data_IF_125686763641
#
_entry.id   IF_125686763641
#
_cell.length_a   1.000
_cell.length_b   1.000
_cell.length_c   1.000
_cell.angle_alpha   90.00
_cell.angle_beta   90.00
_cell.angle_gamma   90.00
#
_symmetry.space_group_name_H-M   'P 1'
#
loop_
_entity.id
_entity.type
_entity.pdbx_description
1 polymer ?
#
# COMPACT_ATOMS: atom_id res chain seq x y z
N UNK A 1 -101.90 -9.24 -36.04
CA UNK A 1 -100.48 -9.06 -37.22
C UNK A 1 -100.19 -7.74 -36.47
N UNK A 2 -99.11 -7.98 -35.56
CA UNK A 2 -98.10 -6.75 -35.29
C UNK A 2 -96.84 -7.17 -35.69
N UNK A 3 -96.58 -6.26 -37.25
CA UNK A 3 -95.34 -6.57 -37.67
C UNK A 3 -93.86 -5.67 -36.21
N UNK A 4 -93.39 -6.82 -35.74
CA UNK A 4 -91.79 -6.34 -35.03
C UNK A 4 -90.83 -6.08 -36.11
N UNK A 5 -90.19 -4.84 -36.38
CA UNK A 5 -89.60 -4.42 -36.88
C UNK A 5 -87.97 -4.09 -35.77
N UNK A 6 -87.36 -5.30 -35.54
CA UNK A 6 -86.01 -5.45 -34.90
C UNK A 6 -85.10 -4.25 -35.51
N UNK A 7 -85.10 -3.20 -35.38
CA UNK A 7 -83.87 -1.66 -35.65
C UNK A 7 -82.74 -3.06 -35.18
N UNK A 8 -81.71 -3.67 -35.69
CA UNK A 8 -80.32 -3.36 -35.47
C UNK A 8 -79.61 -2.00 -35.02
N UNK A 9 -79.22 -1.89 -33.89
CA UNK A 9 -78.49 -1.09 -33.57
C UNK A 9 -76.73 -1.33 -33.97
N UNK A 10 -76.32 -0.74 -35.41
CA UNK A 10 -74.77 -1.13 -35.34
C UNK A 10 -74.25 -0.38 -34.04
N UNK A 11 -73.37 -1.07 -33.03
CA UNK A 11 -72.58 -0.90 -32.18
C UNK A 11 -71.33 -0.57 -33.20
N UNK A 12 -71.09 0.88 -33.21
CA UNK A 12 -69.89 1.39 -33.69
C UNK A 12 -69.25 1.33 -32.59
N UNK A 13 -68.30 0.17 -32.89
CA UNK A 13 -66.88 0.17 -32.40
C UNK A 13 -66.13 1.68 -32.31
N UNK A 14 -66.36 2.14 -31.27
CA UNK A 14 -65.57 3.32 -30.95
C UNK A 14 -63.84 2.51 -31.11
N UNK A 15 -63.30 2.99 -32.05
CA UNK A 15 -62.03 3.24 -32.29
C UNK A 15 -61.37 3.20 -30.81
N UNK A 16 -60.10 2.97 -30.70
CA UNK A 16 -59.31 3.17 -29.99
C UNK A 16 -58.14 4.52 -30.21
N UNK A 17 -58.65 5.59 -29.40
CA UNK A 17 -57.62 6.28 -29.94
C UNK A 17 -56.40 6.30 -30.40
N UNK A 18 -56.05 6.65 -31.19
CA UNK A 18 -54.63 6.69 -32.26
C UNK A 18 -53.69 7.47 -31.34
N UNK A 19 -54.00 8.31 -30.55
CA UNK A 19 -53.35 9.13 -29.59
C UNK A 19 -52.66 7.93 -28.36
N UNK A 20 -53.35 6.87 -27.88
CA UNK A 20 -53.51 6.25 -26.90
C UNK A 20 -52.67 4.67 -27.57
N UNK A 21 -52.45 4.65 -28.33
CA UNK A 21 -51.59 3.88 -29.36
C UNK A 21 -50.30 4.55 -29.50
N UNK A 22 -50.07 5.42 -30.00
CA UNK A 22 -48.31 6.75 -29.80
C UNK A 22 -47.88 7.00 -28.28
N UNK A 23 -48.69 6.72 -26.93
CA UNK A 23 -48.40 6.94 -25.68
C UNK A 23 -47.55 5.59 -25.45
N UNK A 24 -48.98 4.96 -26.48
CA UNK A 24 -47.51 3.07 -25.22
C UNK A 24 -46.63 2.91 -26.42
N UNK A 25 -46.33 3.36 -27.66
CA UNK A 25 -45.68 3.32 -28.32
C UNK A 25 -44.08 4.10 -27.44
N UNK A 26 -44.50 5.26 -27.39
CA UNK A 26 -43.56 6.19 -26.48
C UNK A 26 -43.00 5.42 -25.53
N UNK A 27 -43.81 4.96 -24.42
CA UNK A 27 -43.43 4.67 -22.99
C UNK A 27 -42.69 3.16 -23.37
N UNK A 28 -43.02 2.30 -24.33
CA UNK A 28 -42.37 0.70 -25.07
C UNK A 28 -40.70 1.17 -25.51
N UNK A 29 -40.82 2.43 -25.67
CA UNK A 29 -39.17 3.01 -26.52
C UNK A 29 -38.70 3.51 -25.72
N UNK A 30 -39.32 4.44 -24.60
CA UNK A 30 -38.37 4.15 -23.26
C UNK A 30 -38.07 3.44 -22.51
N UNK A 31 -39.03 2.31 -22.01
CA UNK A 31 -39.08 1.20 -21.64
C UNK A 31 -38.00 0.39 -22.18
N UNK A 32 -37.54 0.41 -23.78
CA UNK A 32 -36.57 -0.30 -24.50
C UNK A 32 -34.75 0.07 -23.76
N UNK A 33 -34.76 1.47 -23.72
CA UNK A 33 -33.62 2.55 -23.51
C UNK A 33 -33.61 2.17 -22.46
N UNK A 34 -34.17 2.26 -21.51
CA UNK A 34 -33.68 2.00 -19.69
C UNK A 34 -33.32 0.70 -19.69
N UNK A 35 -33.62 -0.23 -19.93
CA UNK A 35 -33.57 -1.41 -19.95
C UNK A 35 -31.75 -1.67 -20.40
N UNK A 36 -31.20 -1.16 -21.87
CA UNK A 36 -30.13 -1.34 -22.23
C UNK A 36 -29.37 -0.27 -21.42
N UNK A 37 -29.56 0.73 -20.78
CA UNK A 37 -28.77 1.73 -19.91
C UNK A 37 -28.08 0.99 -18.32
N UNK A 38 -29.55 -0.17 -18.23
CA UNK A 38 -29.48 -1.15 -17.04
C UNK A 38 -28.66 -2.63 -16.81
N UNK A 39 -28.33 -2.91 -18.67
CA UNK A 39 -27.04 -4.29 -19.26
C UNK A 39 -26.12 -3.23 -19.12
N UNK A 40 -25.93 -2.09 -19.48
CA UNK A 40 -24.59 -1.61 -19.79
C UNK A 40 -24.10 -1.26 -18.01
N UNK A 41 -24.74 -0.66 -17.06
CA UNK A 41 -24.36 0.08 -15.96
C UNK A 41 -24.00 -1.41 -15.33
N UNK A 42 -25.23 -2.46 -14.99
CA UNK A 42 -24.68 -3.59 -14.38
C UNK A 42 -23.16 -4.39 -14.26
N UNK A 43 -23.40 -4.49 -15.88
CA UNK A 43 -21.97 -4.94 -16.87
C UNK A 43 -20.68 -4.16 -15.98
N UNK A 44 -20.93 -3.07 -16.12
CA UNK A 44 -19.35 -2.01 -15.53
C UNK A 44 -19.02 -2.39 -14.14
N UNK A 45 -20.14 -2.03 -13.29
CA UNK A 45 -20.13 -2.56 -12.03
C UNK A 45 -19.66 -3.99 -11.43
N UNK A 46 -20.47 -4.62 -12.18
CA UNK A 46 -19.65 -6.32 -12.04
C UNK A 46 -18.06 -6.03 -12.42
N UNK A 47 -17.89 -5.70 -13.37
CA UNK A 47 -16.11 -5.43 -13.81
C UNK A 47 -15.46 -4.73 -12.73
N UNK A 48 -16.34 -3.77 -12.11
CA UNK A 48 -15.55 -2.87 -10.97
C UNK A 48 -15.72 -3.72 -9.85
N UNK A 49 -16.96 -4.57 -9.04
CA UNK A 49 -16.80 -5.48 -8.17
C UNK A 49 -15.52 -6.62 -8.05
N UNK A 50 -15.53 -7.14 -9.59
CA UNK A 50 -14.28 -8.24 -10.07
C UNK A 50 -12.96 -7.68 -9.73
N UNK A 51 -12.88 -6.65 -10.43
CA UNK A 51 -11.50 -5.77 -10.35
C UNK A 51 -11.34 -5.52 -8.83
N UNK A 52 -11.70 -4.69 -7.42
CA UNK A 52 -11.44 -4.48 -6.42
C UNK A 52 -11.30 -6.22 -5.51
N UNK A 53 -12.58 -7.12 -5.89
CA UNK A 53 -12.14 -8.42 -5.21
C UNK A 53 -10.91 -9.15 -5.52
N UNK A 54 -10.29 -9.01 -6.78
CA UNK A 54 -8.71 -9.43 -6.96
C UNK A 54 -8.10 -8.33 -6.27
N UNK A 55 -8.37 -7.06 -6.13
CA UNK A 55 -7.34 -6.26 -5.61
C UNK A 55 -7.22 -6.94 -3.76
N UNK A 56 -8.03 -7.01 -3.10
CA UNK A 56 -8.04 -7.63 -1.48
C UNK A 56 -7.77 -8.85 -1.80
N UNK A 57 -8.03 -9.76 -2.81
CA UNK A 57 -7.33 -10.81 -2.97
C UNK A 57 -5.77 -11.11 -2.65
N UNK A 58 -5.46 -10.12 -3.53
CA UNK A 58 -4.11 -10.13 -3.85
C UNK A 58 -2.84 -9.41 -2.51
N UNK A 59 -3.88 -8.33 -2.12
CA UNK A 59 -3.14 -7.74 -0.38
C UNK A 59 -3.19 -8.70 0.31
N UNK A 60 -3.97 -9.77 0.51
CA UNK A 60 -4.26 -11.06 1.48
C UNK A 60 -2.96 -11.93 1.19
N UNK A 61 -2.81 -12.19 -0.53
CA UNK A 61 -1.91 -13.01 -0.45
C UNK A 61 -0.18 -12.45 -0.11
N UNK A 62 -0.07 -11.28 -0.23
CA UNK A 62 0.83 -10.36 0.28
C UNK A 62 1.38 -10.59 1.28
N UNK A 63 0.15 -10.17 1.88
CA UNK A 63 0.09 -10.47 3.60
C UNK A 63 1.06 -11.31 3.95
N UNK A 64 0.33 -12.85 3.71
CA UNK A 64 0.79 -14.40 4.37
C UNK A 64 1.82 -14.58 3.54
N UNK A 65 2.24 -14.51 2.45
CA UNK A 65 3.65 -14.16 1.95
C UNK A 65 4.31 -13.99 2.84
N UNK A 66 4.52 -12.34 3.26
CA UNK A 66 5.21 -11.67 4.48
C UNK A 66 5.11 -12.24 5.47
N UNK A 67 4.37 -12.81 6.03
CA UNK A 67 3.83 -13.55 7.43
C UNK A 67 5.12 -14.84 7.18
N UNK A 68 4.71 -15.78 6.13
CA UNK A 68 5.42 -16.92 6.15
C UNK A 68 6.98 -17.00 5.72
N UNK A 69 7.86 -15.99 5.39
CA UNK A 69 9.07 -14.99 5.17
C UNK A 69 9.18 -14.60 7.07
N UNK A 70 8.73 -14.13 7.45
CA UNK A 70 9.28 -14.19 9.08
C UNK A 70 8.71 -15.24 9.84
N UNK A 71 8.08 -16.63 9.77
CA UNK A 71 8.31 -17.42 10.76
C UNK A 71 9.37 -18.10 9.81
N UNK A 72 9.68 -18.42 8.40
CA UNK A 72 11.19 -19.16 8.39
C UNK A 72 12.31 -18.44 8.63
N UNK A 73 12.30 -17.05 8.52
CA UNK A 73 13.53 -16.25 9.42
C UNK A 73 13.79 -16.44 10.99
N UNK A 74 12.56 -16.72 11.73
CA UNK A 74 12.99 -17.56 13.10
C UNK A 74 13.42 -18.63 13.16
N UNK A 75 13.52 -20.38 11.93
CA UNK A 75 13.61 -21.06 12.82
C UNK A 75 15.05 -21.36 12.08
N UNK A 76 15.69 -20.80 11.45
CA UNK A 76 17.33 -20.71 10.65
C UNK A 76 18.43 -19.88 11.42
N UNK A 77 18.19 -19.22 12.61
CA UNK A 77 19.09 -18.53 13.56
C UNK A 77 19.91 -20.31 14.29
N UNK A 78 21.41 -20.59 13.80
CA UNK A 78 21.89 -21.26 13.77
C UNK A 78 22.44 -20.79 15.62
N UNK A 79 21.74 -22.10 16.91
CA UNK A 79 22.93 -21.65 18.00
C UNK A 79 23.80 -22.19 17.90
N UNK A 80 24.41 -21.28 17.56
CA UNK A 80 26.82 -21.82 17.48
C UNK A 80 26.61 -21.52 18.77
N UNK A 81 26.77 -22.35 19.86
CA UNK A 81 27.52 -22.11 21.34
C UNK A 81 28.03 -23.20 20.80
N UNK A 82 29.46 -23.06 20.41
CA UNK A 82 30.66 -23.96 21.09
C UNK A 82 31.24 -23.44 21.48
N UNK A 83 31.74 -22.97 22.75
CA UNK A 83 33.18 -22.73 23.62
C UNK A 83 33.96 -23.65 23.71
N UNK A 84 35.27 -23.60 22.46
CA UNK A 84 36.68 -24.16 22.83
C UNK A 84 37.34 -23.63 23.34
N UNK A 85 37.74 -23.14 24.63
CA UNK A 85 39.23 -23.29 25.48
C UNK A 85 39.85 -24.88 24.73
N UNK A 86 41.30 -24.50 24.17
CA UNK A 86 42.64 -25.29 24.12
C UNK A 86 43.33 -24.48 23.47
N UNK A 87 44.34 -24.56 24.18
CA UNK A 87 46.16 -24.43 23.31
C UNK A 87 46.40 -25.68 23.63
N UNK A 88 47.91 -26.05 23.04
CA UNK A 88 48.86 -25.36 23.32
C UNK A 88 50.05 -24.62 22.55
N UNK A 89 50.85 -24.26 23.48
CA UNK A 89 52.71 -23.78 23.30
C UNK A 89 53.03 -24.53 21.88
N UNK A 90 54.08 -23.93 21.66
CA UNK A 90 55.19 -24.75 20.59
C UNK A 90 56.40 -23.58 20.47
N UNK A 91 57.27 -23.88 21.27
CA UNK A 91 58.50 -23.35 21.42
C UNK A 91 59.10 -22.88 20.38
N UNK A 92 59.74 -21.67 20.39
CA UNK A 92 61.83 -21.12 19.60
C UNK A 92 61.29 -20.57 18.30
N UNK A 93 61.87 -19.59 17.98
CA UNK A 93 63.04 -19.70 17.70
C UNK A 93 64.20 -18.16 17.85
N UNK A 94 64.85 -18.24 17.68
CA UNK A 94 66.08 -16.89 18.55
C UNK A 94 65.93 -16.70 16.72
N UNK A 95 66.50 -15.04 16.78
CA UNK A 95 67.52 -14.25 16.03
C UNK A 95 68.04 -12.97 17.36
N UNK A 96 68.92 -13.31 17.12
CA UNK A 96 69.60 -11.94 17.70
C UNK A 96 70.14 -11.17 16.23
N UNK A 97 69.65 -9.92 17.09
CA UNK A 97 70.73 -8.70 16.30
C UNK A 97 70.85 -7.53 17.17
N UNK A 98 71.86 -7.17 17.08
CA UNK A 98 72.71 -6.14 17.96
C UNK A 98 72.89 -5.14 16.76
N UNK A 99 72.15 -3.97 17.34
CA UNK A 99 73.48 -3.02 16.45
C UNK A 99 72.90 -1.52 17.75
N UNK A 100 73.86 -0.77 18.31
CA UNK A 100 74.65 0.45 18.58
C UNK A 100 73.19 1.38 19.51
N UNK A 101 73.74 1.55 20.61
CA UNK A 101 73.49 3.15 21.38
C UNK A 101 74.09 4.51 20.50
N UNK A 102 72.88 4.80 20.73
CA UNK A 102 72.89 6.46 20.43
C UNK A 102 72.10 7.07 20.50
N UNK A 103 71.57 8.15 21.55
CA UNK A 103 71.15 9.56 21.12
C UNK A 103 69.78 10.15 22.26
N UNK A 104 70.24 10.59 23.33
CA UNK A 104 69.22 11.58 23.98
C UNK A 104 68.07 12.41 23.46
N UNK A 105 67.17 12.43 23.66
CA UNK A 105 66.81 13.63 24.39
C UNK A 105 65.63 13.48 25.28
N UNK A 106 65.68 13.93 26.40
CA UNK A 106 64.06 14.24 27.66
C UNK A 106 63.02 15.44 26.82
N UNK A 107 61.83 15.06 26.79
CA UNK A 107 61.31 16.59 26.30
C UNK A 107 59.88 16.09 27.81
N UNK A 108 60.07 16.62 28.77
CA UNK A 108 59.09 16.98 29.92
C UNK A 108 58.29 17.59 29.04
N UNK A 109 56.67 17.41 29.52
CA UNK A 109 55.56 17.59 29.07
C UNK A 109 54.63 17.56 30.15
N UNK A 110 53.86 18.84 30.64
CA UNK A 110 53.06 18.87 31.68
C UNK A 110 52.30 18.00 31.85
N UNK A 111 51.72 17.52 32.91
CA UNK A 111 50.52 16.86 33.32
C UNK A 111 49.40 17.59 33.99
N UNK A 112 48.30 18.46 33.26
CA UNK A 112 47.40 18.95 33.51
C UNK A 112 46.02 18.27 33.84
N UNK A 113 46.00 17.89 35.48
CA UNK A 113 44.96 17.28 36.09
C UNK A 113 43.46 18.03 35.66
N UNK A 114 42.65 17.36 34.78
CA UNK A 114 41.11 17.46 34.76
C UNK A 114 40.54 17.58 35.89
N UNK A 115 39.83 18.78 36.29
CA UNK A 115 38.83 18.23 37.91
C UNK A 115 37.80 17.27 37.25
N UNK A 116 37.69 16.25 38.14
CA UNK A 116 36.39 15.80 38.61
C UNK A 116 35.06 16.23 38.11
N UNK A 117 34.18 16.52 36.94
CA UNK A 117 32.97 16.56 37.23
C UNK A 117 32.42 15.50 37.33
N UNK A 118 31.18 15.41 38.20
CA UNK A 118 30.68 14.37 38.92
C UNK A 118 29.44 13.57 37.45
N UNK A 119 29.80 11.87 37.58
CA UNK A 119 29.08 12.20 36.03
C UNK A 119 27.67 11.58 36.42
N UNK A 120 26.84 11.71 37.10
CA UNK A 120 25.77 11.46 37.98
C UNK A 120 24.36 11.73 38.44
N UNK A 121 24.50 13.36 36.97
CA UNK A 121 23.18 13.82 37.10
C UNK A 121 22.48 13.63 36.28
N UNK A 122 23.39 12.79 34.76
CA UNK A 122 22.23 12.74 33.50
C UNK A 122 21.20 10.84 33.10
N UNK A 123 21.18 10.48 34.26
CA UNK A 123 20.47 9.40 34.17
C UNK A 123 19.19 9.34 34.41
N UNK A 124 18.34 10.59 34.48
CA UNK A 124 16.98 11.11 34.39
C UNK A 124 16.53 11.50 32.51
N UNK A 125 17.94 11.62 31.75
CA UNK A 125 17.46 11.75 30.95
C UNK A 125 17.52 11.03 29.37
N UNK A 126 18.02 9.74 29.58
CA UNK A 126 17.64 8.34 28.86
C UNK A 126 16.66 7.68 29.32
N UNK A 127 16.27 7.88 30.73
CA UNK A 127 15.06 7.27 30.89
C UNK A 127 13.53 7.50 29.86
N UNK A 128 13.90 8.98 30.26
CA UNK A 128 12.94 9.91 29.55
C UNK A 128 12.72 10.00 27.71
N UNK A 129 13.68 9.95 27.32
CA UNK A 129 14.31 9.37 25.89
C UNK A 129 13.55 7.92 25.02
N UNK A 130 14.11 6.92 26.03
CA UNK A 130 13.17 5.81 25.85
C UNK A 130 11.88 5.38 26.10
N UNK A 131 11.08 6.07 27.11
CA UNK A 131 10.02 5.94 27.22
C UNK A 131 9.28 6.89 26.24
N UNK A 132 10.00 8.37 25.45
CA UNK A 132 9.39 8.99 24.71
C UNK A 132 9.16 8.02 22.97
N UNK A 133 10.69 7.48 22.77
CA UNK A 133 10.37 6.56 21.87
C UNK A 133 8.96 5.60 21.78
N UNK A 134 9.22 4.75 23.11
CA UNK A 134 8.10 3.90 23.23
C UNK A 134 6.66 3.89 22.88
N UNK A 135 6.32 5.41 23.65
CA UNK A 135 4.86 6.25 23.25
C UNK A 135 5.05 6.34 21.65
N UNK A 136 5.94 7.06 21.55
CA UNK A 136 5.82 7.15 19.50
C UNK A 136 5.92 6.20 19.22
N UNK A 137 5.99 4.63 19.05
CA UNK A 137 6.14 3.48 18.09
C UNK A 137 4.70 2.96 18.75
N UNK A 138 3.95 3.11 19.85
CA UNK A 138 2.93 3.13 20.39
C UNK A 138 1.80 4.26 19.39
N UNK A 139 2.01 5.48 19.22
CA UNK A 139 1.09 6.18 19.11
C UNK A 139 1.03 6.04 17.41
N UNK A 140 2.29 5.56 16.75
CA UNK A 140 2.27 5.27 15.30
C UNK A 140 1.79 3.85 14.77
N UNK A 141 1.38 3.03 15.85
CA UNK A 141 0.63 1.78 15.23
C UNK A 141 -0.87 1.95 15.71
N UNK A 142 -0.86 2.60 16.41
CA UNK A 142 -2.58 3.31 16.93
C UNK A 142 -3.24 4.54 15.84
N UNK A 143 -1.93 5.05 15.13
CA UNK A 143 -2.30 5.22 14.07
C UNK A 143 -2.67 4.81 12.83
N UNK A 144 -1.84 3.59 12.63
CA UNK A 144 -1.67 2.74 11.58
C UNK A 144 -2.70 1.90 11.71
N UNK A 145 -3.63 1.72 12.92
CA UNK A 145 -4.74 0.76 12.98
C UNK A 145 -6.07 1.61 12.88
N UNK A 146 -6.00 3.05 13.18
CA UNK A 146 -7.28 3.74 12.67
C UNK A 146 -7.14 4.06 11.60
N UNK A 147 -6.20 4.52 10.78
CA UNK A 147 -5.65 4.54 9.28
C UNK A 147 -6.72 2.85 8.21
N UNK A 148 -6.04 1.90 8.83
CA UNK A 148 -6.66 0.52 8.39
C UNK A 148 -8.19 0.70 8.78
N UNK A 149 -9.04 0.99 9.95
CA UNK A 149 -9.85 0.76 10.35
C UNK A 149 -11.09 1.40 9.34
N UNK A 150 -10.53 2.83 9.63
CA UNK A 150 -11.00 3.93 8.80
C UNK A 150 -11.00 3.97 6.91
N UNK A 151 -10.39 2.91 6.48
CA UNK A 151 -9.72 2.64 4.91
C UNK A 151 -11.13 1.66 4.93
N UNK A 152 -10.79 0.48 5.54
CA UNK A 152 -11.94 -0.67 5.78
C UNK A 152 -13.46 -0.04 5.72
N UNK A 153 -13.69 0.86 6.59
CA UNK A 153 -14.94 1.53 7.14
C UNK A 153 -15.09 2.64 5.82
N UNK A 154 -14.50 3.38 5.08
CA UNK A 154 -15.13 3.80 4.18
C UNK A 154 -15.19 3.09 2.73
N UNK A 155 -14.37 1.94 2.44
CA UNK A 155 -14.47 1.40 1.58
C UNK A 155 -16.08 0.52 1.63
N UNK A 156 -16.21 0.11 2.90
CA UNK A 156 -17.36 -0.36 3.15
C UNK A 156 -18.34 -0.02 3.14
N UNK A 157 -18.36 1.52 3.83
CA UNK A 157 -19.44 2.53 3.47
C UNK A 157 -19.54 2.65 2.12
N UNK A 158 -18.34 3.13 0.95
CA UNK A 158 -18.66 3.79 -0.12
C UNK A 158 -19.53 2.29 -1.44
N UNK A 159 -19.18 1.21 -0.47
CA UNK A 159 -19.57 0.40 -1.17
C UNK A 159 -20.99 0.12 -1.19
N UNK A 160 -21.64 0.23 0.57
CA UNK A 160 -22.90 0.09 1.33
C UNK A 160 -23.76 1.00 0.36
N UNK A 161 -23.19 2.41 0.48
CA UNK A 161 -24.13 3.20 -0.50
C UNK A 161 -24.20 3.37 -1.95
N UNK A 162 -23.19 2.52 -2.66
CA UNK A 162 -23.69 2.11 -3.95
C UNK A 162 -24.28 1.12 -4.75
N UNK A 163 -24.16 -0.01 -3.43
CA UNK A 163 -25.16 -1.24 -3.42
C UNK A 163 -26.68 -0.61 -3.49
N UNK A 164 -26.85 -0.09 -1.90
CA UNK A 164 -28.48 0.84 -1.75
C UNK A 164 -28.59 1.74 -3.13
N UNK A 165 -28.30 2.71 -3.79
CA UNK A 165 -28.44 3.25 -5.06
C UNK A 165 -28.58 2.50 -6.25
N UNK A 166 -28.39 1.38 -6.19
CA UNK A 166 -28.54 -0.09 -7.01
C UNK A 166 -29.80 -0.34 -7.02
N UNK A 167 -30.10 -0.98 -5.83
CA UNK A 167 -31.17 -1.32 -5.32
C UNK A 167 -32.43 -0.70 -5.25
N UNK A 168 -32.17 0.94 -4.54
CA UNK A 168 -33.08 1.52 -5.33
C UNK A 168 -33.76 1.98 -6.83
N UNK A 169 -32.51 1.98 -7.69
CA UNK A 169 -32.74 2.02 -9.08
C UNK A 169 -33.46 1.16 -9.82
N UNK A 170 -33.23 -0.24 -9.33
CA UNK A 170 -33.87 -1.82 -9.48
C UNK A 170 -35.41 -1.67 -8.74
N UNK A 171 -35.34 -1.25 -7.37
CA UNK A 171 -37.16 -1.34 -7.18
C UNK A 171 -38.10 0.05 -7.90
N UNK A 172 -37.40 1.18 -8.19
CA UNK A 172 -37.98 2.27 -8.78
C UNK A 172 -38.31 1.52 -10.39
N UNK A 173 -37.66 0.64 -10.98
CA UNK A 173 -37.75 0.04 -12.20
C UNK A 173 -39.04 -0.81 -11.86
N UNK A 174 -38.80 -1.76 -10.84
CA UNK A 174 -40.10 -3.02 -10.76
C UNK A 174 -41.81 -1.76 -10.55
N UNK A 175 -41.32 -1.00 -9.50
CA UNK A 175 -42.51 -0.21 -9.12
C UNK A 175 -43.03 0.34 -11.04
N UNK A 176 -42.13 1.06 -11.34
CA UNK A 176 -42.54 1.09 -12.84
C UNK A 176 -43.14 0.54 -13.99
N UNK A 177 -42.56 -0.97 -13.99
CA UNK A 177 -43.23 -1.61 -14.87
C UNK A 177 -44.53 -2.20 -14.21
N UNK A 178 -44.36 -2.21 -13.07
CA UNK A 178 -46.01 -3.09 -11.90
C UNK A 178 -46.76 -1.73 -12.58
N UNK A 179 -46.90 -0.65 -12.55
CA UNK A 179 -47.59 0.39 -12.89
C UNK A 179 -48.20 0.53 -14.38
N UNK A 180 -47.23 -0.07 -14.90
CA UNK A 180 -47.39 -0.29 -16.41
C UNK A 180 -48.60 -1.46 -16.86
N UNK A 181 -48.10 -2.62 -15.59
CA UNK A 181 -49.15 -3.79 -15.75
C UNK A 181 -50.15 -3.39 -15.47
N UNK A 182 -50.61 -2.60 -14.69
CA UNK A 182 -52.14 -2.80 -14.10
C UNK A 182 -52.62 -1.14 -15.10
N UNK A 183 -51.83 -0.32 -16.02
CA UNK A 183 -52.24 0.20 -17.08
C UNK A 183 -52.46 -0.16 -18.10
N UNK A 184 -51.70 -1.18 -18.40
CA UNK A 184 -52.23 -2.52 -19.65
C UNK A 184 -53.09 -3.58 -19.36
N UNK A 185 -53.51 -3.88 -17.96
CA UNK A 185 -54.29 -4.70 -17.50
C UNK A 185 -55.76 -4.12 -17.84
N UNK A 186 -56.07 -2.91 -17.09
CA UNK A 186 -56.95 -2.81 -17.83
C UNK A 186 -57.60 -2.04 -18.90
N UNK A 187 -56.38 -2.48 -19.70
CA UNK A 187 -56.95 -2.43 -21.14
C UNK A 187 -57.35 -3.58 -22.05
N UNK A 188 -56.49 -4.48 -21.53
CA UNK A 188 -56.60 -6.00 -22.16
C UNK A 188 -58.55 -6.75 -21.12
N UNK A 189 -59.50 -6.11 -22.04
CA UNK A 189 -60.61 -6.96 -21.65
C UNK A 189 -60.39 -8.65 -22.15
N UNK A 190 -60.91 -8.95 -21.36
CA UNK A 190 -60.45 -10.60 -22.19
C UNK A 190 -61.19 -11.18 -23.02
N UNK A 191 -61.96 -10.28 -23.95
CA UNK A 191 -61.74 -10.68 -25.71
C UNK A 191 -61.06 -10.58 -26.73
N UNK A 192 -59.67 -9.97 -25.84
CA UNK A 192 -58.47 -9.55 -26.83
C UNK A 192 -57.48 -11.14 -27.02
N UNK A 193 -57.71 -12.35 -26.58
CA UNK A 193 -57.41 -13.85 -26.75
C UNK A 193 -58.18 -13.87 -27.56
N UNK A 194 -59.19 -13.49 -28.30
CA UNK A 194 -60.39 -14.16 -29.60
C UNK A 194 -60.08 -13.38 -31.06
N UNK A 195 -58.97 -12.35 -30.54
CA UNK A 195 -59.11 -11.41 -31.81
C UNK A 195 -57.90 -11.75 -33.09
N UNK A 196 -58.27 -11.84 -34.03
CA UNK A 196 -57.21 -12.53 -35.34
C UNK A 196 -56.81 -11.21 -36.00
N UNK A 197 -56.49 -10.09 -35.12
CA UNK A 197 -55.97 -8.99 -35.41
C UNK A 197 -54.74 -9.28 -35.21
N UNK A 198 -53.50 -9.19 -37.29
CA UNK A 198 -52.49 -8.96 -36.47
C UNK A 198 -51.17 -7.85 -35.65
N UNK A 199 -52.08 -6.94 -35.43
CA UNK A 199 -51.64 -6.02 -34.49
C UNK A 199 -51.61 -6.63 -32.96
N UNK A 200 -53.01 -7.09 -32.96
CA UNK A 200 -53.14 -7.33 -31.34
C UNK A 200 -52.17 -8.52 -30.75
N UNK A 201 -51.87 -9.44 -31.92
CA UNK A 201 -50.91 -10.58 -31.27
C UNK A 201 -49.36 -10.05 -31.30
N UNK A 202 -49.14 -8.94 -32.28
CA UNK A 202 -47.58 -8.40 -31.88
C UNK A 202 -48.03 -7.35 -30.53
N UNK A 203 -48.63 -7.30 -30.21
CA UNK A 203 -48.93 -6.45 -28.64
C UNK A 203 -48.79 -7.42 -27.59
N UNK A 204 -49.64 -8.66 -28.01
CA UNK A 204 -49.93 -10.08 -27.16
C UNK A 204 -48.25 -10.50 -26.57
N UNK A 205 -47.31 -10.51 -27.99
CA UNK A 205 -45.89 -11.03 -27.79
C UNK A 205 -45.49 -10.49 -27.21
N UNK A 206 -44.98 -8.94 -27.21
CA UNK A 206 -44.38 -7.73 -26.55
C UNK A 206 -44.80 -7.74 -24.83
N UNK A 207 -46.17 -8.05 -25.16
CA UNK A 207 -46.03 -8.13 -23.56
C UNK A 207 -45.59 -8.90 -22.70
N UNK A 208 -46.07 -10.42 -23.35
CA UNK A 208 -45.13 -11.14 -22.95
C UNK A 208 -43.95 -11.66 -22.53
N UNK A 209 -42.72 -10.73 -23.73
CA UNK A 209 -41.63 -10.63 -23.42
C UNK A 209 -41.58 -9.70 -22.08
N UNK A 210 -41.84 -8.57 -22.01
CA UNK A 210 -41.68 -7.48 -20.58
C UNK A 210 -41.61 -8.60 -19.70
N UNK A 211 -43.25 -9.24 -19.41
CA UNK A 211 -43.13 -10.35 -18.04
C UNK A 211 -42.26 -11.17 -18.14
N UNK A 212 -41.36 -11.72 -19.10
CA UNK A 212 -40.47 -12.98 -19.02
C UNK A 212 -39.21 -12.07 -18.57
N UNK A 213 -38.77 -10.86 -19.08
CA UNK A 213 -37.85 -9.88 -18.75
C UNK A 213 -38.14 -9.82 -16.54
N UNK A 214 -39.27 -9.40 -16.70
CA UNK A 214 -39.81 -9.15 -15.28
C UNK A 214 -38.81 -10.81 -14.42
N UNK A 215 -40.15 -11.20 -14.63
CA UNK A 215 -39.18 -12.58 -14.03
C UNK A 215 -37.82 -12.70 -13.89
N UNK A 216 -36.92 -12.72 -15.16
CA UNK A 216 -35.68 -12.51 -14.92
C UNK A 216 -34.99 -12.05 -14.30
N UNK A 217 -35.66 -10.15 -14.25
CA UNK A 217 -35.12 -9.47 -13.32
C UNK A 217 -34.87 -9.65 -11.92
N UNK A 218 -35.97 -10.57 -11.45
CA UNK A 218 -36.82 -10.92 -10.15
C UNK A 218 -36.06 -12.01 -9.56
N UNK A 219 -35.44 -12.71 -10.57
CA UNK A 219 -34.33 -13.82 -10.46
C UNK A 219 -32.99 -13.24 -9.87
N UNK A 220 -32.70 -12.22 -10.79
CA UNK A 220 -31.08 -12.14 -10.72
C UNK A 220 -31.01 -11.06 -9.41
N UNK A 221 -32.12 -10.72 -9.30
CA UNK A 221 -32.19 -9.58 -7.47
C UNK A 221 -32.00 -10.73 -6.42
N UNK A 222 -32.55 -11.79 -6.26
CA UNK A 222 -32.58 -12.72 -5.45
C UNK A 222 -31.24 -13.31 -5.38
N UNK A 223 -30.68 -13.65 -6.36
CA UNK A 223 -29.03 -13.78 -6.71
C UNK A 223 -28.36 -12.96 -6.00
N UNK A 224 -28.51 -11.82 -6.42
CA UNK A 224 -27.69 -10.45 -5.63
C UNK A 224 -28.11 -10.51 -4.05
N UNK A 225 -29.05 -10.18 -3.98
CA UNK A 225 -29.17 -10.19 -2.44
C UNK A 225 -28.58 -11.91 -1.69
N UNK A 226 -28.79 -12.62 -2.10
CA UNK A 226 -28.18 -13.89 -1.79
C UNK A 226 -26.11 -13.76 -1.59
N UNK A 227 -25.55 -13.06 -2.86
CA UNK A 227 -24.62 -12.89 -2.70
C UNK A 227 -23.93 -11.83 -1.80
N UNK A 228 -24.71 -10.91 -1.60
CA UNK A 228 -24.62 -9.50 -0.98
C UNK A 228 -24.73 -10.05 1.12
N UNK A 229 -25.67 -10.83 0.88
CA UNK A 229 -25.54 -11.94 2.20
C UNK A 229 -24.65 -13.04 2.81
N UNK A 230 -24.11 -13.60 1.41
CA UNK A 230 -22.78 -14.22 1.62
C UNK A 230 -21.86 -13.24 1.84
N UNK A 231 -21.48 -11.97 1.10
CA UNK A 231 -20.15 -11.49 1.24
C UNK A 231 -20.10 -10.77 2.56
N UNK A 232 -21.51 -10.52 3.32
CA UNK A 232 -21.68 -10.31 4.86
C UNK A 232 -21.04 -10.76 5.32
N UNK A 233 -21.61 -12.02 5.57
CA UNK A 233 -20.80 -13.23 6.42
C UNK A 233 -19.69 -13.79 6.34
N UNK A 234 -19.13 -13.42 5.21
CA UNK A 234 -17.29 -13.62 5.32
C UNK A 234 -16.40 -12.51 5.60
N UNK A 235 -17.01 -11.58 5.24
CA UNK A 235 -16.58 -10.04 5.97
C UNK A 235 -16.89 -10.50 7.51
N UNK A 236 -17.34 -10.50 8.25
CA UNK A 236 -17.71 -10.80 9.76
C UNK A 236 -17.08 -11.69 9.97
N UNK A 237 -16.26 -13.06 9.28
CA UNK A 237 -15.96 -13.73 9.79
C UNK A 237 -13.97 -13.19 9.33
N UNK A 238 -13.92 -12.89 8.46
CA UNK A 238 -12.61 -12.08 8.22
C UNK A 238 -12.21 -11.19 9.67
N UNK A 239 -12.96 -10.40 9.64
CA UNK A 239 -13.07 -9.55 11.11
C UNK A 239 -12.79 -10.93 12.07
N UNK A 240 -13.71 -11.38 12.56
CA UNK A 240 -13.19 -12.28 13.59
C UNK A 240 -12.10 -12.87 13.75
N UNK A 241 -11.54 -13.19 12.70
CA UNK A 241 -10.14 -13.50 12.90
C UNK A 241 -9.04 -12.64 12.78
N UNK A 242 -9.19 -11.53 12.39
CA UNK A 242 -8.23 -10.23 12.19
C UNK A 242 -8.38 -9.63 13.66
N UNK A 243 -9.33 -9.59 14.53
CA UNK A 243 -9.25 -9.50 16.40
C UNK A 243 -8.38 -10.55 16.62
N UNK A 244 -9.02 -11.79 16.39
CA UNK A 244 -8.17 -12.91 16.97
C UNK A 244 -6.80 -12.68 16.78
N UNK A 245 -6.38 -12.75 16.14
CA UNK A 245 -4.25 -12.07 15.43
C UNK A 245 -3.95 -11.15 16.19
N UNK A 246 -4.47 -9.84 16.70
CA UNK A 246 -4.14 -8.48 17.18
C UNK A 246 -4.06 -9.09 18.52
N UNK A 247 -5.33 -9.93 18.72
CA UNK A 247 -5.14 -10.23 20.17
C UNK A 247 -3.94 -10.89 20.63
N UNK A 248 -3.36 -11.80 19.98
CA UNK A 248 -2.20 -12.98 20.20
C UNK A 248 -0.92 -12.23 19.56
N UNK A 249 -1.09 -11.16 18.68
CA UNK A 249 0.43 -10.28 18.46
C UNK A 249 0.68 -9.08 20.08
N UNK A 250 -0.62 -8.97 20.65
CA UNK A 250 -0.33 -7.98 21.78
C UNK A 250 -0.37 -9.20 22.90
N UNK A 251 -0.90 -10.18 23.18
CA UNK A 251 -0.01 -11.13 24.00
C UNK A 251 1.52 -11.28 23.73
N UNK A 252 1.77 -11.62 22.66
CA UNK A 252 3.18 -12.05 21.91
C UNK A 252 4.03 -10.71 22.50
N UNK A 253 3.68 -9.63 22.25
CA UNK A 253 4.31 -8.27 22.78
C UNK A 253 4.44 -7.64 23.92
N UNK A 254 3.19 -8.51 24.46
CA UNK A 254 3.38 -8.50 26.49
C UNK A 254 4.63 -9.49 27.09
N UNK A 255 4.31 -10.63 26.61
CA UNK A 255 5.23 -12.07 26.65
C UNK A 255 7.02 -11.62 26.96
N UNK A 256 7.20 -11.20 24.91
CA UNK A 256 8.57 -10.69 24.76
C UNK A 256 8.81 -9.23 26.05
N UNK A 257 7.73 -8.29 26.34
CA UNK A 257 7.94 -7.42 27.29
C UNK A 257 8.74 -8.29 28.76
N UNK A 258 7.78 -9.31 28.92
CA UNK A 258 8.74 -9.76 30.19
C UNK A 258 9.77 -10.34 30.10
N UNK A 259 10.22 -10.72 28.76
CA UNK A 259 11.59 -11.89 28.65
C UNK A 259 12.44 -10.40 28.41
N UNK A 260 12.41 -9.00 28.36
CA UNK A 260 13.31 -8.35 28.60
C UNK A 260 13.69 -8.67 29.61
N UNK A 261 14.86 -8.50 30.30
CA UNK A 261 15.15 -8.52 31.69
C UNK A 261 15.05 -6.75 32.15
N UNK A 262 14.58 -6.64 33.71
CA UNK A 262 14.59 -5.46 34.37
C UNK A 262 15.64 -5.27 34.37
N UNK A 263 16.13 -4.02 33.45
CA UNK A 263 17.15 -3.24 33.65
C UNK A 263 18.69 -3.92 34.63
N UNK A 264 19.02 -4.79 33.93
CA UNK A 264 20.78 -4.82 34.50
C UNK A 264 20.86 -3.48 34.03
N UNK A 265 21.57 -3.00 35.06
CA UNK A 265 22.29 -1.98 35.17
C UNK A 265 23.27 -1.74 34.25
N UNK A 266 23.17 -2.13 33.27
CA UNK A 266 24.09 -2.20 31.98
C UNK A 266 24.10 -0.54 31.01
N UNK A 267 25.02 0.01 31.20
CA UNK A 267 25.44 0.90 30.38
C UNK A 267 25.43 -0.04 29.04
N UNK A 268 24.44 0.91 27.85
CA UNK A 268 24.02 -0.04 26.51
C UNK A 268 25.26 -0.44 26.03
N UNK A 269 25.77 -1.37 25.77
CA UNK A 269 27.07 -1.17 24.64
C UNK A 269 27.44 -0.66 24.15
N UNK A 270 28.81 0.70 23.76
CA UNK A 270 28.81 1.24 23.37
C UNK A 270 28.60 1.64 22.20
N UNK A 271 27.77 1.92 21.31
CA UNK A 271 27.82 1.90 20.10
C UNK A 271 28.52 2.46 19.30
N UNK A 272 28.80 1.73 17.77
CA UNK A 272 29.86 2.57 17.29
C UNK A 272 29.45 3.28 15.95
N UNK A 273 30.05 4.70 16.78
CA UNK A 273 29.50 5.62 15.68
C UNK A 273 30.15 5.46 14.39
N UNK A 274 28.81 5.97 13.46
CA UNK A 274 29.22 5.78 12.14
C UNK A 274 28.45 7.06 11.63
N UNK A 275 29.31 7.60 10.55
CA UNK A 275 29.01 8.91 10.03
C UNK A 275 28.37 9.14 8.56
N UNK A 276 27.66 9.67 7.53
CA UNK A 276 27.16 9.48 6.20
C UNK A 276 26.89 10.70 6.38
N UNK A 277 27.24 11.52 4.50
CA UNK A 277 26.35 12.59 4.12
C UNK A 277 25.39 12.43 3.40
N UNK A 278 24.16 12.87 3.27
CA UNK A 278 22.78 13.30 2.19
C UNK A 278 23.01 14.43 1.50
N UNK A 279 23.27 14.34 0.34
CA UNK A 279 23.29 15.68 -0.63
C UNK A 279 22.22 15.26 -1.55
N UNK A 280 21.07 16.46 -1.67
CA UNK A 280 19.37 16.34 -2.81
C UNK A 280 20.14 17.89 -3.01
N UNK A 281 20.33 17.73 -4.37
CA UNK A 281 20.22 19.16 -5.70
C UNK A 281 19.42 19.51 -5.78
N UNK A 282 18.30 19.20 -5.29
CA UNK A 282 16.90 19.99 -5.65
C UNK A 282 16.34 20.23 -4.55
N UNK A 283 15.87 21.17 -3.34
CA UNK A 283 15.47 20.98 -2.26
C UNK A 283 14.18 21.26 -2.71
N UNK A 284 13.13 20.91 -2.35
CA UNK A 284 11.66 20.73 -2.14
C UNK A 284 10.99 20.28 -0.87
N UNK A 285 9.91 20.64 -0.43
CA UNK A 285 9.14 20.21 0.76
C UNK A 285 8.90 18.54 1.06
N UNK A 286 8.83 18.38 -0.57
CA UNK A 286 8.89 16.66 -0.78
C UNK A 286 10.24 16.58 -0.32
N UNK A 287 11.21 16.55 -0.84
CA UNK A 287 12.86 16.01 -0.63
C UNK A 287 12.91 16.01 0.78
N UNK A 288 12.68 17.06 1.29
CA UNK A 288 13.02 17.33 3.29
C UNK A 288 11.76 16.00 3.44
N UNK A 289 10.68 15.79 3.35
CA UNK A 289 9.81 14.57 3.86
C UNK A 289 10.58 13.00 3.78
N UNK A 290 10.83 13.33 2.32
CA UNK A 290 11.62 11.64 2.32
C UNK A 290 12.94 11.67 2.76
N UNK A 291 13.64 12.84 2.97
CA UNK A 291 15.64 12.67 3.30
C UNK A 291 14.81 12.36 5.23
N UNK A 292 13.55 13.42 5.45
CA UNK A 292 13.52 12.67 6.74
C UNK A 292 13.15 11.67 7.52
N UNK A 293 12.18 10.59 6.53
CA UNK A 293 11.85 9.71 6.62
C UNK A 293 12.96 8.52 6.22
N UNK A 294 13.90 8.64 5.12
CA UNK A 294 14.59 7.78 5.20
C UNK A 294 15.93 7.85 6.01
N UNK A 295 16.31 8.83 6.72
CA UNK A 295 17.43 9.19 7.75
C UNK A 295 16.54 8.14 9.12
N UNK A 296 14.90 8.53 9.17
CA UNK A 296 14.38 7.78 10.16
C UNK A 296 14.51 6.16 10.15
N UNK A 297 14.44 5.41 8.98
CA UNK A 297 14.44 4.12 8.23
C UNK A 297 16.12 4.04 8.59
N UNK A 298 17.10 4.55 8.35
CA UNK A 298 18.48 4.07 8.23
C UNK A 298 18.72 4.12 9.99
N UNK A 299 18.76 5.17 10.58
CA UNK A 299 19.26 5.12 12.21
C UNK A 299 18.08 3.56 12.72
N UNK A 300 16.96 3.73 12.32
CA UNK A 300 16.26 2.01 12.98
C UNK A 300 16.98 1.01 12.36
N UNK A 301 17.55 1.18 11.06
CA UNK A 301 18.03 -0.31 10.69
C UNK A 301 19.08 -0.26 11.21
N UNK A 302 20.11 0.58 11.27
CA UNK A 302 21.55 0.67 12.00
C UNK A 302 21.48 0.28 13.77
N UNK A 303 20.53 0.51 14.07
CA UNK A 303 20.50 0.38 15.44
C UNK A 303 20.71 -1.38 15.57
N UNK A 304 19.71 -1.76 14.79
CA UNK A 304 19.81 -3.59 14.40
C UNK A 304 21.43 -3.97 15.13
N UNK A 305 22.34 -3.00 13.93
CA UNK A 305 23.73 -3.78 13.65
C UNK A 305 24.38 -3.09 15.22
N UNK A 306 23.75 -2.08 16.28
CA UNK A 306 24.64 -1.79 17.39
C UNK A 306 25.31 -0.29 17.02
N UNK A 307 25.24 0.01 15.83
CA UNK A 307 25.78 1.29 15.25
C UNK A 307 24.88 2.69 14.98
N UNK A 308 25.26 3.61 15.62
CA UNK A 308 24.66 4.99 15.61
C UNK A 308 25.26 6.00 14.40
N UNK A 309 24.27 5.99 14.00
CA UNK A 309 24.25 6.60 12.24
C UNK A 309 23.91 8.33 12.59
N UNK A 310 25.32 8.92 12.35
CA UNK A 310 25.25 10.36 12.18
C UNK A 310 25.31 10.41 11.05
N UNK A 311 24.02 11.54 10.26
CA UNK A 311 23.74 11.95 8.71
C UNK A 311 24.14 13.42 9.01
N UNK A 312 24.70 13.52 8.30
CA UNK A 312 24.46 15.21 7.72
C UNK A 312 23.96 15.27 6.11
N UNK A 313 23.45 16.24 6.38
CA UNK A 313 22.72 16.75 4.98
C UNK A 313 23.00 18.21 4.49
N UNK A 314 23.88 17.84 3.00
CA UNK A 314 24.86 18.50 2.46
C UNK A 314 23.70 19.55 1.91
N UNK A 315 23.99 20.64 1.69
CA UNK A 315 23.01 22.23 0.88
C UNK A 315 24.09 22.28 -0.48
N UNK A 316 25.10 22.27 -0.29
CA UNK A 316 26.17 22.57 -1.46
C UNK A 316 27.21 20.86 -1.99
N UNK A 317 27.73 20.91 -3.27
CA UNK A 317 28.65 20.23 -3.33
C UNK A 317 29.87 20.64 -2.57
N UNK A 318 30.34 21.81 -1.99
CA UNK A 318 31.49 22.11 -1.60
C UNK A 318 30.96 21.83 -0.11
N UNK A 319 30.54 21.10 0.40
CA UNK A 319 30.14 20.72 1.97
C UNK A 319 30.45 19.22 1.56
N UNK A 320 30.28 18.69 0.79
CA UNK A 320 31.40 17.37 0.43
C UNK A 320 31.98 16.77 1.41
N UNK A 321 32.41 16.45 2.01
CA UNK A 321 33.49 15.46 2.97
C UNK A 321 33.82 14.47 2.34
N UNK A 322 34.81 14.33 1.15
CA UNK A 322 34.97 12.75 0.36
C UNK A 322 35.32 11.93 1.33
N UNK A 323 35.64 11.56 2.55
CA UNK A 323 36.15 10.83 3.04
C UNK A 323 35.21 9.66 3.66
N UNK A 324 33.80 10.68 3.93
CA UNK A 324 32.77 10.17 4.57
C UNK A 324 31.77 9.30 3.07
N UNK A 325 30.87 8.21 3.42
CA UNK A 325 30.39 7.85 2.72
C UNK A 325 29.23 9.10 2.59
N UNK A 326 28.51 9.15 1.14
CA UNK A 326 27.92 10.41 0.17
C UNK A 326 27.12 9.28 -0.02
N UNK A 327 25.34 9.57 0.15
CA UNK A 327 24.31 9.28 -0.82
C UNK A 327 23.67 10.55 -1.69
N UNK A 328 23.79 10.35 -2.83
CA UNK A 328 23.18 11.42 -3.78
C UNK A 328 21.59 11.13 -3.86
N UNK A 329 20.33 11.67 -3.68
CA UNK A 329 19.23 11.58 -3.76
C UNK A 329 19.09 12.59 -5.23
N UNK A 330 18.46 11.28 -6.32
CA UNK A 330 18.11 11.68 -7.38
C UNK A 330 16.54 11.07 -7.97
N UNK A 331 16.05 12.63 -7.72
CA UNK A 331 14.42 11.94 -8.11
C UNK A 331 13.88 11.74 -9.14
N UNK A 332 13.64 10.35 -9.65
CA UNK A 332 13.27 9.86 -10.94
C UNK A 332 12.02 10.44 -12.01
N UNK A 333 12.50 11.91 -12.88
CA UNK A 333 11.10 12.27 -13.30
C UNK A 333 11.03 12.58 -14.64
N UNK A 334 12.43 12.27 -15.75
CA UNK A 334 12.48 11.84 -16.43
C UNK A 334 12.66 11.10 -17.02
N UNK A 335 14.08 11.08 -18.21
CA UNK A 335 15.21 10.06 -18.00
C UNK A 335 16.22 9.63 -17.12
N UNK A 336 16.28 8.62 -16.91
CA UNK A 336 17.12 7.95 -15.84
C UNK A 336 18.54 8.59 -16.05
N UNK A 337 19.30 8.14 -17.14
CA UNK A 337 20.69 8.77 -17.43
C UNK A 337 20.84 10.49 -17.09
N UNK A 338 19.79 11.03 -17.72
CA UNK A 338 19.37 12.50 -17.84
C UNK A 338 19.68 12.97 -15.89
N UNK A 339 18.69 12.23 -15.45
CA UNK A 339 18.19 12.91 -13.65
C UNK A 339 19.88 12.56 -12.93
N UNK A 340 20.38 10.99 -13.60
CA UNK A 340 21.25 10.91 -12.22
C UNK A 340 22.83 11.68 -12.79
N UNK A 341 22.63 11.76 -14.32
CA UNK A 341 23.55 12.69 -14.28
C UNK A 341 23.31 14.08 -13.61
N UNK A 342 22.47 14.61 -13.67
CA UNK A 342 22.25 16.13 -13.12
C UNK A 342 22.66 15.77 -11.90
N UNK A 343 22.13 15.30 -11.14
CA UNK A 343 22.05 14.92 -9.53
C UNK A 343 23.40 14.94 -9.16
N UNK A 344 23.94 14.29 -9.83
CA UNK A 344 26.17 13.53 -9.49
C UNK A 344 26.75 15.25 -10.01
N UNK A 345 25.84 16.24 -10.74
CA UNK A 345 26.51 17.80 -11.29
C UNK A 345 27.23 18.34 -10.07
N UNK A 346 28.81 17.91 -10.17
CA UNK A 346 29.96 18.82 -9.57
C UNK A 346 29.64 17.76 -7.97
N UNK A 347 29.03 16.99 -8.18
CA UNK A 347 29.55 15.68 -6.98
C UNK A 347 30.83 15.28 -6.93
N UNK A 348 31.81 14.83 -6.19
CA UNK A 348 33.17 14.58 -6.88
C UNK A 348 33.38 12.58 -6.77
N UNK A 349 33.05 12.17 -7.65
CA UNK A 349 32.69 10.61 -7.96
C UNK A 349 33.46 9.95 -7.40
N UNK A 350 33.01 9.17 -7.00
CA UNK A 350 34.32 7.53 -6.06
C UNK A 350 33.42 6.96 -5.47
N UNK A 351 34.42 5.82 -5.10
CA UNK A 351 33.69 4.65 -4.30
C UNK A 351 32.57 4.76 -3.03
N UNK A 352 33.31 6.29 -2.68
CA UNK A 352 32.68 6.62 -1.41
C UNK A 352 31.14 7.30 -2.02
N UNK A 353 30.56 7.18 -3.10
CA UNK A 353 29.11 7.72 -3.64
C UNK A 353 28.54 6.76 -3.51
N UNK A 354 27.10 6.73 -3.10
CA UNK A 354 25.71 5.97 -3.69
C UNK A 354 24.88 6.63 -3.88
N UNK A 355 24.24 6.37 -5.19
CA UNK A 355 23.09 7.14 -5.93
C UNK A 355 22.00 6.49 -5.75
N UNK A 356 20.98 7.26 -4.96
CA UNK A 356 19.46 6.72 -4.19
C UNK A 356 18.26 6.80 -5.93
N UNK A 357 18.04 6.61 -6.32
CA UNK A 357 17.03 6.69 -7.27
C UNK A 357 15.54 6.90 -6.62
N UNK A 358 14.85 7.55 -6.66
CA UNK A 358 13.54 7.68 -6.30
C UNK A 358 12.99 7.53 -7.70
N UNK A 359 11.84 6.43 -7.58
CA UNK A 359 10.43 5.81 -8.22
C UNK A 359 9.36 6.93 -7.95
N UNK A 360 8.93 7.22 -8.26
CA UNK A 360 7.55 8.17 -8.19
C UNK A 360 6.28 6.95 -8.67
N UNK A 361 5.43 7.03 -7.57
CA UNK A 361 5.05 4.78 -7.94
C UNK A 361 3.53 5.49 -8.66
N UNK A 362 2.82 6.57 -8.39
CA UNK A 362 1.53 7.19 -9.31
C UNK A 362 1.85 6.96 -10.74
N UNK A 363 3.08 7.15 -11.81
CA UNK A 363 3.38 6.42 -12.84
C UNK A 363 3.65 4.75 -12.49
N UNK A 364 2.57 4.46 -13.44
CA UNK A 364 2.56 3.31 -13.32
C UNK A 364 3.28 2.36 -13.96
N UNK A 365 4.88 1.83 -13.25
CA UNK A 365 5.59 0.74 -13.67
C UNK A 365 6.69 0.93 -12.33
N UNK A 366 7.10 0.33 -11.77
CA UNK A 366 8.46 0.11 -11.14
C UNK A 366 9.60 -0.30 -12.44
N UNK A 367 10.65 0.06 -12.40
CA UNK A 367 11.50 -0.04 -13.06
C UNK A 367 11.41 -1.62 -14.17
N UNK A 368 11.63 -2.31 -15.09
CA UNK A 368 11.40 -3.71 -15.12
C UNK A 368 12.94 -4.30 -14.78
N UNK A 369 13.67 -3.61 -14.70
CA UNK A 369 15.25 -3.83 -14.43
C UNK A 369 15.76 -2.32 -13.68
N UNK A 370 16.54 -2.88 -13.01
CA UNK A 370 17.34 -2.11 -12.11
C UNK A 370 17.91 -0.79 -12.30
N UNK A 371 18.04 0.03 -12.56
CA UNK A 371 18.88 1.26 -12.14
C UNK A 371 20.27 1.34 -13.03
N UNK A 372 21.03 -0.04 -11.81
CA UNK A 372 22.52 0.22 -12.02
C UNK A 372 22.87 -0.56 -13.50
N UNK A 373 21.59 -1.76 -13.99
CA UNK A 373 21.73 -2.18 -15.64
C UNK A 373 21.15 -1.55 -16.48
N UNK A 374 20.96 -0.04 -16.27
CA UNK A 374 20.86 0.71 -17.10
C UNK A 374 21.76 1.75 -17.17
N UNK A 375 22.12 2.46 -16.34
CA UNK A 375 23.36 3.38 -16.15
C UNK A 375 25.25 2.27 -16.53
N UNK A 376 25.37 1.99 -17.45
CA UNK A 376 26.72 1.48 -18.10
C UNK A 376 27.52 2.48 -18.49
N UNK A 377 27.36 3.68 -18.90
CA UNK A 377 28.57 5.13 -19.05
C UNK A 377 29.30 4.31 -18.30
N UNK A 378 30.60 5.21 -18.72
CA UNK A 378 31.93 5.09 -18.27
C UNK A 378 31.51 6.30 -16.67
N UNK A 379 31.11 7.35 -16.90
CA UNK A 379 30.68 8.18 -15.56
C UNK A 379 29.93 7.69 -14.65
N UNK A 380 29.55 6.17 -14.68
CA UNK A 380 28.84 5.89 -13.16
C UNK A 380 29.72 4.87 -13.11
N UNK A 381 30.79 4.39 -13.45
CA UNK A 381 31.85 3.53 -13.33
C UNK A 381 32.85 3.73 -12.14
N UNK A 382 32.15 4.61 -11.74
CA UNK A 382 33.12 5.12 -9.88
C UNK A 382 32.68 5.09 -9.02
N UNK A 383 31.17 5.32 -9.17
CA UNK A 383 30.14 4.98 -8.32
C UNK A 383 30.53 3.81 -7.71
N UNK A 384 30.24 3.63 -6.16
CA UNK A 384 30.08 2.38 -5.16
C UNK A 384 29.07 1.96 -5.57
N UNK A 385 27.84 3.00 -5.49
CA UNK A 385 26.09 1.82 -5.20
C UNK A 385 25.58 2.76 -6.33
N UNK A 386 24.41 1.89 -6.86
CA UNK A 386 23.45 2.39 -7.57
C UNK A 386 22.37 1.93 -6.98
N UNK A 387 21.38 2.60 -5.80
CA UNK A 387 20.30 1.63 -5.27
C UNK A 387 19.02 2.72 -5.73
N UNK A 388 17.79 1.63 -5.90
CA UNK A 388 16.50 1.79 -6.39
C UNK A 388 14.97 1.68 -4.82
N UNK A 389 14.47 3.42 -4.85
CA UNK A 389 13.84 3.12 -4.16
C UNK A 389 13.08 3.71 -4.51
N UNK A 390 11.60 3.73 -4.15
CA UNK A 390 9.97 4.32 -4.34
C UNK A 390 9.87 5.40 -3.65
N UNK A 391 9.26 6.05 -3.89
CA UNK A 391 8.06 7.23 -2.79
C UNK A 391 6.68 7.51 -3.71
N UNK A 392 5.94 8.32 -2.82
CA UNK A 392 4.87 8.51 -2.96
C UNK A 392 4.46 9.73 -2.69
N UNK A 393 4.20 11.13 -3.91
CA UNK A 393 4.11 12.29 -3.58
C UNK A 393 3.42 12.82 -2.11
N UNK A 394 2.34 11.78 -1.73
CA UNK A 394 1.44 12.27 -0.45
C UNK A 394 2.00 11.82 0.93
N UNK A 395 2.77 10.60 0.88
CA UNK A 395 3.59 9.62 1.81
C UNK A 395 4.87 9.77 2.19
N UNK A 396 5.68 10.19 1.15
CA UNK A 396 7.11 10.05 1.03
C UNK A 396 7.52 8.17 0.81
N UNK A 397 8.56 7.86 1.27
CA UNK A 397 9.43 6.31 1.41
C UNK A 397 8.37 5.68 2.03
N UNK A 398 7.38 4.64 1.34
CA UNK A 398 6.52 3.73 2.35
C UNK A 398 7.02 2.21 1.59
N UNK A 399 6.39 0.91 2.78
CA UNK A 399 7.04 -0.14 3.15
C UNK A 399 6.62 -0.80 1.76
N UNK A 400 7.68 -1.17 1.19
CA UNK A 400 7.40 -2.43 0.23
C UNK A 400 8.92 -2.88 -0.19
N UNK A 401 8.60 -4.17 -1.11
CA UNK A 401 10.14 -4.74 -1.41
C UNK A 401 11.07 -4.20 -1.89
N UNK A 402 10.49 -3.20 -3.09
CA UNK A 402 11.94 -2.26 -3.52
C UNK A 402 12.58 -1.40 -2.48
N UNK A 403 11.97 -0.84 -1.37
CA UNK A 403 12.24 0.11 -0.61
C UNK A 403 13.62 -0.65 0.52
N UNK A 404 12.67 -1.87 0.71
CA UNK A 404 13.08 -2.93 2.06
C UNK A 404 14.58 -3.20 1.13
N UNK A 405 15.03 -4.03 -0.02
CA UNK A 405 16.09 -4.02 -0.57
C UNK A 405 17.10 -3.06 -0.39
N UNK A 406 16.50 -1.60 -0.99
CA UNK A 406 17.29 -0.25 -1.22
C UNK A 406 17.83 -0.35 0.23
N UNK A 407 16.82 -0.49 1.23
CA UNK A 407 17.03 0.46 2.64
C UNK A 407 18.83 -0.63 3.18
N UNK A 408 18.42 -2.14 2.60
CA UNK A 408 19.60 -2.95 3.38
C UNK A 408 21.18 -2.18 2.60
N UNK A 409 20.79 -2.53 0.78
CA UNK A 409 21.77 -2.15 -0.03
C UNK A 409 22.46 -0.34 1.17
N UNK A 410 21.84 0.60 1.23
CA UNK A 410 22.09 1.72 1.47
C UNK A 410 22.65 1.66 3.44
N UNK A 411 22.14 0.26 3.64
CA UNK A 411 23.36 0.00 5.58
C UNK A 411 24.20 -0.86 5.26
N UNK A 412 24.46 -1.90 4.08
CA UNK A 412 25.59 -2.42 3.69
C UNK A 412 26.87 -1.09 3.08
N UNK A 413 26.11 -0.64 2.31
CA UNK A 413 27.37 0.84 1.28
C UNK A 413 27.42 1.71 3.23
N UNK A 414 27.32 2.28 3.82
CA UNK A 414 27.60 2.93 4.84
C UNK A 414 28.49 2.14 5.72
N UNK A 415 27.97 0.79 5.98
CA UNK A 415 29.04 0.06 6.85
C UNK A 415 30.12 -0.23 5.97
N UNK A 416 30.57 -0.31 4.72
CA UNK A 416 31.63 -0.67 3.73
C UNK A 416 32.28 0.29 3.97
N UNK A 417 31.84 1.68 3.93
CA UNK A 417 32.42 3.39 3.43
C UNK A 417 32.69 3.95 4.58
N UNK A 418 32.48 3.62 6.02
CA UNK A 418 32.24 4.05 7.08
C UNK A 418 33.58 3.56 7.77
N UNK A 419 33.84 2.68 7.62
CA UNK A 419 34.99 1.84 8.60
C UNK A 419 36.58 2.01 8.07
N UNK A 420 36.77 2.74 7.01
CA UNK A 420 38.40 3.00 6.29
C UNK A 420 38.36 4.71 6.92
#
# INVERSE_FOLDING_TARGET
>A
MTSIFRSSKSNKAEGVPVEKIKRLQKSLQHAETLASALKENSSALISQIHSQTLTVQKLHQDLNSQKAGLVVAELHTPLTGESLRGGPDVTRDRNECKISDRGRQAQKQQAVTPTSAKPWENEDLWTNVDAHHKGRQQDLREIADDLLTSLLHNNQTVLMNQAKAIQGTVEAQIHWLQSCQEDVGSLLSPNLESSSNEPDKKFLEKYRAIENEKITLTKNNEVLEAANKNLQRDFRELKKKYDGLDKENNLLKSKLARFNPPSWGKQAPPKIQVKSQIYCPRKTELTDSIITELTSMLKSKMDLYSLELNIINCESTTEIVRSLPVIVICLYASRLGTDVSNALQKVPVGPNVAVLVLHHKDIHALPAQTSDKILTGDEYRNIGAIIDMAFLSQKGVYTCNMNDRGLEDLTNFIKTHSNK
#
